data_IF_192781421586
#
_entry.id   IF_192781421586
#
_cell.length_a   1.000
_cell.length_b   1.000
_cell.length_c   1.000
_cell.angle_alpha   90.00
_cell.angle_beta   90.00
_cell.angle_gamma   90.00
#
_symmetry.space_group_name_H-M   'P 1'
#
loop_
_entity.id
_entity.type
_entity.pdbx_description
1 polymer ?
#
# COMPACT_ATOMS: atom_id res chain seq x y z
N UNK A 1 -71.37 -62.18 -4.44
CA UNK A 1 -71.38 -60.56 -4.35
C UNK A 1 -71.16 -60.31 -3.29
N UNK A 2 -69.74 -59.81 -3.71
CA UNK A 2 -68.98 -58.97 -2.99
C UNK A 2 -69.25 -57.69 -2.35
N UNK A 3 -69.49 -57.23 -1.36
CA UNK A 3 -68.94 -55.66 -1.05
C UNK A 3 -66.84 -55.54 -0.92
N UNK A 4 -66.36 -54.62 -1.17
CA UNK A 4 -65.38 -54.06 -1.56
C UNK A 4 -65.00 -53.25 -0.02
N UNK A 5 -64.25 -53.80 0.82
CA UNK A 5 -63.70 -52.91 2.02
C UNK A 5 -62.58 -51.34 1.34
N UNK A 6 -62.89 -50.57 1.38
CA UNK A 6 -62.12 -49.15 1.22
C UNK A 6 -61.85 -48.92 2.34
N UNK A 7 -60.09 -49.55 2.50
CA UNK A 7 -58.78 -48.64 3.39
C UNK A 7 -58.64 -47.50 3.31
N UNK A 8 -59.03 -46.70 4.22
CA UNK A 8 -58.68 -44.90 3.72
C UNK A 8 -57.47 -44.70 4.61
N UNK A 9 -56.59 -45.13 4.03
CA UNK A 9 -54.82 -44.62 4.52
C UNK A 9 -55.12 -43.02 4.93
N UNK A 10 -54.84 -42.00 5.83
CA UNK A 10 -54.61 -41.20 6.53
C UNK A 10 -53.59 -40.49 6.54
N UNK A 11 -52.93 -39.57 5.55
CA UNK A 11 -51.41 -39.70 5.37
C UNK A 11 -51.58 -38.18 6.54
N UNK A 12 -50.60 -38.49 7.74
CA UNK A 12 -50.94 -37.19 8.78
C UNK A 12 -49.34 -36.89 7.79
N UNK A 13 -49.71 -35.67 7.06
CA UNK A 13 -48.88 -34.45 6.77
C UNK A 13 -47.88 -33.82 7.56
N UNK A 14 -46.11 -34.18 8.27
CA UNK A 14 -45.52 -33.19 8.91
C UNK A 14 -45.19 -32.17 8.28
N UNK A 15 -45.18 -30.81 8.43
CA UNK A 15 -44.53 -29.50 8.36
C UNK A 15 -43.14 -30.01 8.12
N UNK A 16 -42.57 -29.85 7.17
CA UNK A 16 -41.05 -29.48 6.99
C UNK A 16 -40.50 -28.09 6.95
N UNK A 17 -40.73 -27.40 8.25
CA UNK A 17 -39.87 -26.57 8.46
C UNK A 17 -38.46 -26.38 8.25
N UNK A 18 -37.81 -25.83 6.94
CA UNK A 18 -36.36 -25.87 6.48
C UNK A 18 -36.47 -24.53 7.56
N UNK A 19 -34.64 -24.60 8.24
CA UNK A 19 -34.86 -23.58 9.06
C UNK A 19 -33.66 -22.44 7.67
N UNK A 20 -34.67 -21.47 7.45
CA UNK A 20 -34.37 -19.89 6.45
C UNK A 20 -32.79 -19.91 7.33
N UNK A 21 -31.89 -20.13 6.89
CA UNK A 21 -30.06 -19.83 6.85
C UNK A 21 -30.02 -18.66 6.23
N UNK A 22 -30.41 -17.51 7.13
CA UNK A 22 -30.11 -15.98 6.15
C UNK A 22 -28.71 -16.08 6.36
N UNK A 23 -28.55 -16.05 4.89
CA UNK A 23 -27.21 -15.44 4.51
C UNK A 23 -26.77 -14.11 4.59
N UNK A 24 -25.91 -14.55 5.58
CA UNK A 24 -25.18 -12.86 6.01
C UNK A 24 -24.59 -12.93 4.69
N UNK A 25 -24.78 -10.97 4.08
CA UNK A 25 -24.22 -10.81 2.97
C UNK A 25 -22.39 -11.04 2.69
N UNK A 26 -21.60 -11.52 2.20
CA UNK A 26 -20.31 -11.91 2.45
C UNK A 26 -19.89 -10.40 1.98
N UNK A 27 -19.48 -9.49 2.97
CA UNK A 27 -18.82 -8.40 2.38
C UNK A 27 -17.61 -8.43 1.97
N UNK A 28 -17.77 -8.75 0.63
CA UNK A 28 -16.74 -8.68 -0.69
C UNK A 28 -15.17 -7.87 0.42
N UNK A 29 -14.22 -8.98 0.76
CA UNK A 29 -13.14 -8.50 0.76
C UNK A 29 -12.51 -7.46 0.37
N UNK A 30 -13.09 -6.60 -0.77
CA UNK A 30 -12.63 -5.69 -1.38
C UNK A 30 -13.12 -4.68 -0.39
N UNK A 31 -14.13 -4.54 0.15
CA UNK A 31 -14.55 -2.97 0.68
C UNK A 31 -14.02 -2.65 2.00
N UNK A 32 -12.98 -3.75 2.72
CA UNK A 32 -12.91 -3.77 3.89
C UNK A 32 -11.71 -2.69 3.81
N UNK A 33 -11.82 -1.80 4.92
CA UNK A 33 -10.75 -0.50 5.24
C UNK A 33 -9.65 -1.33 5.84
N UNK A 34 -8.57 -1.38 5.88
CA UNK A 34 -7.19 -2.00 6.18
C UNK A 34 -6.61 -0.93 6.46
N UNK A 35 -5.78 -1.36 7.85
CA UNK A 35 -4.94 -0.59 8.79
C UNK A 35 -3.56 -1.34 9.02
N UNK A 36 -2.43 -0.45 8.38
CA UNK A 36 -1.20 -1.13 8.76
C UNK A 36 -0.35 0.16 9.66
N UNK A 37 0.50 -0.24 10.96
CA UNK A 37 0.68 0.55 11.60
C UNK A 37 2.37 0.20 11.47
N UNK A 38 2.92 1.09 11.33
CA UNK A 38 4.88 1.25 11.09
C UNK A 38 5.72 2.42 11.81
N UNK A 39 6.06 1.39 12.87
CA UNK A 39 7.35 2.53 13.67
C UNK A 39 8.26 2.35 12.44
N UNK A 40 8.96 3.76 12.94
CA UNK A 40 10.07 4.05 12.10
C UNK A 40 11.23 4.47 12.75
N UNK A 41 12.72 4.21 12.30
CA UNK A 41 14.08 3.97 13.23
C UNK A 41 14.32 5.22 14.26
N UNK A 42 13.52 6.45 13.67
CA UNK A 42 13.76 7.71 14.75
C UNK A 42 12.72 7.92 15.73
N UNK A 43 11.53 6.39 16.07
CA UNK A 43 10.88 6.84 16.96
C UNK A 43 9.72 7.29 16.02
N UNK A 44 9.59 7.76 15.64
CA UNK A 44 8.20 8.27 14.85
C UNK A 44 7.31 7.09 14.55
N UNK A 45 5.73 7.08 14.32
CA UNK A 45 5.41 6.51 14.10
C UNK A 45 3.53 6.67 12.61
N UNK A 46 3.80 5.78 11.70
CA UNK A 46 2.73 6.03 10.68
C UNK A 46 2.23 5.29 10.62
N UNK A 47 0.55 5.67 10.32
CA UNK A 47 -0.80 4.98 9.96
C UNK A 47 -0.88 4.91 9.12
N UNK A 48 -1.20 3.92 8.17
CA UNK A 48 -2.22 3.88 6.98
C UNK A 48 -3.30 3.08 6.99
N UNK A 49 -4.31 4.02 6.58
CA UNK A 49 -5.66 3.38 6.33
C UNK A 49 -5.93 3.01 4.53
N UNK A 50 -6.43 2.20 4.17
CA UNK A 50 -6.37 1.77 2.67
C UNK A 50 -7.67 1.39 2.67
N UNK A 51 -8.62 2.13 2.01
CA UNK A 51 -9.94 2.02 1.35
C UNK A 51 -9.98 1.35 -0.14
N UNK A 52 -9.99 0.06 -0.45
CA UNK A 52 -10.02 -0.18 -1.50
C UNK A 52 -11.45 0.54 -2.36
N UNK A 53 -12.38 0.36 -1.98
CA UNK A 53 -13.58 0.81 -2.61
C UNK A 53 -13.63 2.09 -3.19
N UNK A 54 -12.80 3.01 -2.81
CA UNK A 54 -12.37 4.32 -3.09
C UNK A 54 -11.09 4.35 -3.58
N UNK A 55 -10.60 3.66 -4.01
CA UNK A 55 -9.00 3.84 -4.23
C UNK A 55 -7.87 4.54 -4.00
N UNK A 56 -8.42 5.01 -2.25
CA UNK A 56 -7.61 5.77 -1.84
C UNK A 56 -6.76 5.14 -0.54
N UNK A 57 -5.66 5.76 -0.31
CA UNK A 57 -4.83 5.25 1.31
C UNK A 57 -4.54 7.15 1.82
N UNK A 58 -4.68 6.97 3.31
CA UNK A 58 -4.41 7.82 3.91
C UNK A 58 -3.05 7.51 4.79
N UNK A 59 -1.82 8.32 4.77
CA UNK A 59 -0.65 7.93 5.75
C UNK A 59 -0.67 9.42 6.73
N UNK A 60 -1.14 8.91 8.13
CA UNK A 60 -0.84 9.95 9.01
C UNK A 60 0.19 9.83 10.10
N UNK A 61 1.54 10.34 9.99
CA UNK A 61 3.04 10.39 10.82
C UNK A 61 3.03 11.40 11.76
N UNK A 62 3.07 10.45 12.89
CA UNK A 62 3.52 11.27 14.35
C UNK A 62 4.55 11.49 14.81
N UNK A 63 5.66 12.04 15.93
CA UNK A 63 6.53 11.82 16.33
C UNK A 63 6.40 11.12 17.67
N UNK A 64 7.42 10.88 18.26
CA UNK A 64 7.74 9.63 19.52
C UNK A 64 6.15 10.19 20.29
N UNK A 65 6.15 11.79 20.88
CA UNK A 65 5.25 11.89 21.44
C UNK A 65 3.98 12.61 21.17
N UNK A 66 3.82 11.78 19.86
CA UNK A 66 2.17 11.31 19.44
C UNK A 66 1.79 13.02 18.40
N UNK A 67 3.04 13.93 18.54
CA UNK A 67 2.11 15.48 17.89
C UNK A 67 2.80 15.22 15.95
N UNK A 68 1.40 15.46 15.35
CA UNK A 68 1.38 15.40 14.11
C UNK A 68 2.60 15.96 13.67
N UNK A 69 3.33 15.05 12.38
CA UNK A 69 4.69 15.39 11.62
C UNK A 69 3.67 15.66 9.89
N UNK A 70 3.13 15.31 9.62
CA UNK A 70 1.82 15.33 8.14
C UNK A 70 1.17 14.35 8.09
N UNK A 71 0.41 14.01 6.93
CA UNK A 71 -0.30 13.12 6.29
C UNK A 71 -0.18 13.50 4.61
N UNK A 72 -0.38 12.24 4.02
CA UNK A 72 -0.39 12.00 2.27
C UNK A 72 -1.44 11.31 2.46
N UNK A 73 -2.33 11.81 1.33
CA UNK A 73 -3.44 11.05 0.60
C UNK A 73 -2.87 10.43 -0.63
N UNK A 74 -3.27 9.12 -0.72
CA UNK A 74 -2.92 8.57 -2.04
C UNK A 74 -4.11 7.84 -2.68
N UNK A 75 -4.08 7.94 -4.05
CA UNK A 75 -4.73 7.69 -4.96
C UNK A 75 -3.92 5.97 -5.34
N UNK A 76 -4.41 5.30 -5.52
CA UNK A 76 -4.19 3.96 -5.55
C UNK A 76 -5.01 4.13 -7.35
N UNK A 77 -4.29 2.79 -7.74
CA UNK A 77 -4.51 2.93 -9.50
C UNK A 77 -4.92 0.77 -9.28
N UNK A 78 -5.14 0.71 -10.21
CA UNK A 78 -6.47 -0.71 -10.50
C UNK A 78 -5.41 -1.68 -9.78
N UNK A 79 -4.23 -1.59 -10.13
CA UNK A 79 -2.96 -2.70 -9.86
C UNK A 79 -2.53 -2.98 -8.13
N UNK A 80 -3.43 -1.72 -7.35
CA UNK A 80 -3.04 -1.68 -6.20
C UNK A 80 -1.59 -0.73 -5.99
N UNK A 81 -1.19 -0.22 -6.38
CA UNK A 81 0.02 0.48 -6.63
C UNK A 81 -0.73 1.86 -6.50
N UNK A 82 0.37 3.24 -5.69
CA UNK A 82 0.19 4.68 -5.84
C UNK A 82 0.63 5.14 -6.59
N UNK A 83 -0.81 5.89 -7.51
CA UNK A 83 -0.35 6.51 -8.85
C UNK A 83 -0.01 7.89 -8.55
N UNK A 84 -0.68 8.65 -7.23
CA UNK A 84 -0.19 9.78 -7.04
C UNK A 84 -0.43 10.34 -5.29
N UNK A 85 -0.07 11.04 -4.86
CA UNK A 85 -0.51 11.56 -3.25
C UNK A 85 -0.18 13.04 -2.79
N UNK A 86 -1.23 13.01 -2.19
CA UNK A 86 -1.02 14.92 -1.96
C UNK A 86 -0.63 14.68 -0.75
N UNK A 87 0.93 15.75 -0.08
CA UNK A 87 1.15 15.44 0.84
C UNK A 87 0.98 17.48 1.60
N UNK A 88 0.43 17.00 2.99
CA UNK A 88 0.08 17.83 3.99
C UNK A 88 1.41 17.88 5.26
N UNK A 89 1.65 19.32 5.30
CA UNK A 89 2.28 19.65 6.68
C UNK A 89 1.55 19.43 8.20
N UNK A 90 2.25 19.33 8.98
CA UNK A 90 1.79 18.99 10.78
C UNK A 90 0.61 19.38 10.68
N UNK A 91 0.43 21.18 10.03
CA UNK A 91 -0.42 22.00 9.91
C UNK A 91 -1.50 22.20 9.57
N UNK A 92 -1.50 20.60 8.26
CA UNK A 92 -3.26 20.59 7.46
C UNK A 92 -2.56 21.22 6.55
N UNK A 93 -1.79 21.91 5.71
CA UNK A 93 -1.05 22.57 4.81
C UNK A 93 -0.64 21.91 3.82
N UNK A 94 -1.36 22.13 2.80
CA UNK A 94 -0.95 21.35 1.37
C UNK A 94 0.81 21.95 0.73
N UNK A 95 1.62 20.75 1.27
CA UNK A 95 3.05 21.33 0.67
C UNK A 95 3.16 20.85 -0.65
N UNK A 96 2.64 19.64 -1.12
CA UNK A 96 3.09 19.09 -2.96
C UNK A 96 2.25 18.22 -3.17
N UNK A 97 2.47 17.43 -4.50
CA UNK A 97 1.72 16.57 -5.08
C UNK A 97 2.57 15.89 -5.61
N UNK A 98 2.35 14.19 -5.18
CA UNK A 98 3.69 13.33 -5.75
C UNK A 98 2.77 12.74 -6.86
N UNK A 99 3.49 12.23 -7.65
CA UNK A 99 2.91 11.42 -8.86
C UNK A 99 4.22 10.09 -8.73
N UNK A 100 3.90 8.98 -9.46
CA UNK A 100 4.35 8.41 -9.36
C UNK A 100 4.90 6.94 -10.73
N UNK A 101 5.91 6.56 -11.12
CA UNK A 101 6.20 5.64 -12.33
C UNK A 101 6.78 4.42 -11.48
N UNK A 102 6.45 3.51 -12.43
CA UNK A 102 6.55 2.03 -12.07
C UNK A 102 7.60 1.58 -13.11
N UNK A 103 8.50 1.10 -12.82
CA UNK A 103 9.33 -0.22 -14.00
C UNK A 103 8.41 -1.70 -14.25
N UNK A 104 9.09 -1.80 -15.37
CA UNK A 104 8.31 -3.64 -15.68
C UNK A 104 8.41 -4.09 -14.60
N UNK A 105 8.95 -4.29 -13.75
CA UNK A 105 9.04 -5.48 -12.82
C UNK A 105 8.02 -4.52 -11.42
N UNK A 106 7.81 -3.62 -11.60
CA UNK A 106 6.78 -3.07 -10.31
C UNK A 106 7.74 -2.68 -9.14
N UNK A 107 8.52 -1.98 -9.54
CA UNK A 107 9.64 -0.93 -8.17
C UNK A 107 9.10 0.55 -9.10
N UNK A 108 9.16 1.33 -7.79
CA UNK A 108 9.24 2.72 -7.84
C UNK A 108 10.02 3.35 -8.82
N UNK A 109 10.22 3.87 -10.01
CA UNK A 109 11.47 4.12 -11.11
C UNK A 109 11.52 5.79 -10.95
N UNK A 110 9.97 6.43 -10.74
CA UNK A 110 9.94 7.95 -10.35
C UNK A 110 9.19 8.44 -9.85
N UNK A 111 9.73 9.71 -8.71
CA UNK A 111 8.65 10.37 -8.07
C UNK A 111 8.83 11.88 -9.13
N UNK A 112 7.96 12.51 -8.96
CA UNK A 112 7.58 14.11 -9.57
C UNK A 112 6.73 14.29 -8.56
N UNK A 113 7.60 16.25 -7.84
CA UNK A 113 6.56 16.51 -6.84
C UNK A 113 6.31 17.94 -7.59
N UNK A 114 5.08 18.18 -7.45
CA UNK A 114 4.33 19.04 -8.03
C UNK A 114 3.64 20.67 -7.02
N UNK A 115 3.54 21.54 -7.74
CA UNK A 115 3.02 22.34 -6.79
C UNK A 115 1.60 22.75 -7.00
N UNK A 116 1.17 23.87 -6.15
CA UNK A 116 -0.33 24.06 -6.59
C UNK A 116 -1.41 23.93 -7.65
N UNK A 117 -0.17 24.17 -8.73
CA UNK A 117 -0.67 24.83 -9.85
C UNK A 117 -0.41 23.95 -11.03
N UNK A 118 -0.20 22.66 -10.41
CA UNK A 118 0.44 21.22 -11.11
C UNK A 118 1.89 21.60 -11.99
N UNK A 119 2.73 22.89 -11.55
CA UNK A 119 3.69 23.10 -12.01
C UNK A 119 4.54 21.94 -11.06
N UNK A 120 5.73 21.57 -12.08
CA UNK A 120 6.91 20.35 -11.22
C UNK A 120 8.00 21.45 -10.71
N UNK A 121 8.19 21.04 -9.35
CA UNK A 121 9.21 21.28 -8.29
C UNK A 121 10.44 20.55 -8.39
N UNK A 122 10.76 19.26 -8.55
CA UNK A 122 11.37 18.43 -8.49
C UNK A 122 10.92 17.12 -9.11
N UNK A 123 11.49 16.30 -9.51
CA UNK A 123 11.88 14.53 -9.91
C UNK A 123 13.02 14.09 -9.32
N UNK A 124 12.71 12.41 -8.59
CA UNK A 124 13.39 12.06 -7.85
C UNK A 124 13.35 10.55 -8.98
N UNK A 125 14.15 10.15 -9.24
CA UNK A 125 14.94 8.55 -10.00
C UNK A 125 15.81 8.20 -9.27
N UNK A 126 14.80 6.50 -9.16
CA UNK A 126 15.21 5.69 -8.07
C UNK A 126 16.32 4.75 -9.10
N UNK A 127 17.26 3.94 -7.75
CA UNK A 127 18.32 2.94 -9.22
C UNK A 127 18.13 1.85 -8.41
N UNK A 128 18.25 0.86 -8.70
CA UNK A 128 18.38 -0.62 -8.55
C UNK A 128 19.04 -1.79 -8.95
N UNK A 129 20.19 -2.32 -7.97
CA UNK A 129 21.07 -3.07 -8.26
C UNK A 129 20.30 -4.19 -9.30
N UNK A 130 21.29 -5.20 -9.75
CA UNK A 130 20.58 -6.71 -10.28
C UNK A 130 19.59 -7.32 -9.83
N UNK A 131 19.66 -7.17 -8.28
CA UNK A 131 18.77 -8.54 -7.69
C UNK A 131 17.23 -7.25 -7.49
N UNK A 132 16.93 -6.64 -7.98
CA UNK A 132 16.26 -5.57 -7.59
C UNK A 132 16.38 -4.56 -6.09
N UNK A 133 17.79 -4.64 -5.21
CA UNK A 133 17.29 -3.47 -4.41
C UNK A 133 18.30 -2.00 -4.60
N UNK A 134 17.09 -1.23 -3.93
CA UNK A 134 17.44 -0.02 -3.93
C UNK A 134 19.08 0.36 -4.10
N UNK A 135 19.71 0.93 -4.51
CA UNK A 135 21.08 1.64 -4.52
C UNK A 135 21.34 2.88 -4.56
N UNK A 136 20.33 3.43 -4.55
CA UNK A 136 20.13 4.77 -4.84
C UNK A 136 19.14 5.81 -5.19
N UNK A 137 18.99 7.30 -5.75
CA UNK A 137 18.42 7.99 -6.42
C UNK A 137 18.98 9.40 -6.80
N UNK A 138 18.68 9.79 -7.34
CA UNK A 138 19.16 11.25 -8.37
C UNK A 138 17.37 12.00 -8.00
N UNK A 139 17.92 13.48 -7.59
CA UNK A 139 17.15 14.53 -7.28
C UNK A 139 17.19 15.56 -8.66
N UNK A 140 16.57 15.83 -9.45
CA UNK A 140 16.57 16.72 -10.50
C UNK A 140 15.80 17.89 -9.89
N UNK A 141 16.03 19.36 -10.61
CA UNK A 141 14.96 20.26 -10.90
C UNK A 141 14.09 20.13 -12.18
N UNK A 142 13.09 20.95 -12.62
CA UNK A 142 12.30 21.17 -13.72
C UNK A 142 12.63 20.87 -14.76
N UNK A 143 13.71 21.52 -14.51
CA UNK A 143 14.65 21.92 -16.60
C UNK A 143 15.63 20.74 -16.49
N UNK A 144 15.75 19.77 -16.04
CA UNK A 144 16.78 18.16 -15.83
C UNK A 144 17.69 18.25 -14.90
N UNK A 145 18.44 19.36 -14.92
CA UNK A 145 19.25 19.64 -14.00
C UNK A 145 19.34 18.68 -12.62
N UNK A 146 20.75 18.19 -12.91
CA UNK A 146 20.52 17.64 -11.12
C UNK A 146 20.92 18.38 -10.14
N UNK A 147 20.15 17.72 -9.27
CA UNK A 147 20.54 19.16 -7.46
C UNK A 147 21.06 17.88 -6.48
N UNK A 148 21.10 17.04 -6.42
CA UNK A 148 21.58 15.83 -5.70
C UNK A 148 21.16 14.62 -5.93
N UNK A 149 21.91 13.63 -4.95
CA UNK A 149 22.01 12.44 -5.71
C UNK A 149 22.92 11.12 -4.29
N UNK A 150 22.12 10.27 -3.87
CA UNK A 150 22.96 9.60 -2.83
C UNK A 150 22.39 8.04 -3.61
N UNK A 151 23.54 8.12 -3.80
CA UNK A 151 24.24 6.33 -3.76
C UNK A 151 24.46 5.37 -2.81
N UNK A 152 23.65 4.73 -2.76
CA UNK A 152 23.93 3.62 -0.84
C UNK A 152 25.55 3.38 -1.14
N UNK A 153 25.76 3.13 -0.21
CA UNK A 153 27.65 2.89 -0.08
C UNK A 153 27.63 1.26 -0.39
N UNK A 154 28.14 0.89 -1.21
CA UNK A 154 28.06 -0.22 -2.67
C UNK A 154 29.09 -1.28 -0.74
N UNK A 155 28.84 -2.33 -0.21
CA UNK A 155 29.32 -2.71 0.28
C UNK A 155 30.74 -3.31 0.05
N UNK A 156 31.78 -2.51 0.56
CA UNK A 156 33.13 -2.89 0.03
C UNK A 156 33.06 -4.36 0.30
N UNK A 157 33.57 -5.14 -0.83
CA UNK A 157 33.95 -6.92 -0.89
C UNK A 157 35.13 -6.88 0.75
N UNK A 158 34.79 -7.18 1.71
CA UNK A 158 35.73 -7.46 2.73
C UNK A 158 36.59 -8.03 2.59
N UNK A 159 38.16 -7.79 2.26
CA UNK A 159 39.15 -8.24 1.97
C UNK A 159 39.29 -9.48 3.34
N UNK A 160 39.55 -10.85 2.55
CA UNK A 160 39.84 -12.09 3.38
C UNK A 160 41.26 -11.31 3.92
N UNK A 161 41.70 -11.89 4.98
CA UNK A 161 42.75 -11.86 5.92
C UNK A 161 43.19 -12.75 4.97
N UNK A 162 44.72 -12.43 4.15
CA UNK A 162 45.48 -13.62 4.02
C UNK A 162 46.45 -13.96 5.45
N UNK A 163 45.84 -15.42 5.34
CA UNK A 163 46.48 -15.94 6.25
C UNK A 163 48.33 -16.15 5.81
N UNK A 164 49.20 -15.41 6.76
CA UNK A 164 50.34 -15.47 6.21
C UNK A 164 50.80 -17.15 6.98
N UNK A 165 51.17 -17.56 6.26
CA UNK A 165 52.12 -19.05 6.45
C UNK A 165 53.22 -18.48 7.34
N UNK A 166 53.52 -19.03 8.27
CA UNK A 166 54.60 -18.71 9.17
C UNK A 166 55.39 -20.23 8.78
N UNK A 167 56.72 -19.99 8.08
CA UNK A 167 57.88 -21.23 8.08
C UNK A 167 58.35 -21.35 9.57
#
# INVERSE_FOLDING_TARGET
>A
MSPNSLLLFLAIGLPSTLPIIAQTPATSANDAVRVRVTLNADGSRTIYQFDNAKHEGIATTTDPNGKPRGKIVYQIGDAGRFISGIVFGPDGRFLFKSTYKYDAAGRLEEETHLGKDDAVINKIVYKYDSKGKQIGYSVFDPTGKLLSGLASPTPTASSKPRHALAK
#
